data_IF_888039133743
#
_entry.id   IF_888039133743
#
_cell.length_a   1.000
_cell.length_b   1.000
_cell.length_c   1.000
_cell.angle_alpha   90.00
_cell.angle_beta   90.00
_cell.angle_gamma   90.00
#
_symmetry.space_group_name_H-M   'P 1'
#
loop_
_entity.id
_entity.type
_entity.pdbx_description
1 polymer ?
#
# COMPACT_ATOMS: atom_id res chain seq x y z
N UNK A 1 -4.45 -1.91 3.80
CA UNK A 1 -4.49 -2.00 2.13
C UNK A 1 -3.29 -1.45 1.49
N UNK A 2 -2.93 -1.96 0.72
CA UNK A 2 -2.22 -1.67 -0.27
C UNK A 2 -2.10 -1.75 -1.97
N UNK A 3 -2.12 -0.76 -2.32
CA UNK A 3 -1.80 -1.19 -3.73
C UNK A 3 -0.36 -2.16 -4.64
N UNK A 4 -0.41 -2.93 -4.88
CA UNK A 4 0.73 -4.05 -5.18
C UNK A 4 0.49 -3.83 -6.99
N UNK A 5 1.92 -3.85 -7.73
CA UNK A 5 1.87 -3.95 -8.89
C UNK A 5 1.99 -6.15 -9.02
N UNK A 6 1.04 -6.64 -9.90
CA UNK A 6 1.23 -8.20 -10.27
C UNK A 6 2.71 -8.78 -10.06
N UNK A 7 3.69 -7.94 -11.10
CA UNK A 7 5.14 -8.14 -11.09
C UNK A 7 5.93 -8.07 -9.04
N UNK A 8 5.18 -7.74 -8.69
CA UNK A 8 6.06 -7.83 -7.54
C UNK A 8 4.94 -8.64 -6.04
N UNK A 9 4.28 -9.22 -6.42
CA UNK A 9 3.29 -10.28 -5.91
C UNK A 9 3.73 -11.65 -6.05
N UNK A 10 3.67 -11.89 -4.46
CA UNK A 10 4.33 -13.45 -3.84
C UNK A 10 3.16 -14.00 -3.79
N UNK A 11 3.45 -15.93 -3.98
CA UNK A 11 2.29 -16.48 -3.45
C UNK A 11 2.17 -15.80 -2.03
N UNK A 12 1.10 -16.42 -1.19
CA UNK A 12 0.39 -16.00 0.18
C UNK A 12 0.27 -14.86 0.39
N UNK A 13 -0.06 -13.70 -0.18
CA UNK A 13 -0.69 -12.07 -0.08
C UNK A 13 -2.12 -12.68 0.23
N UNK A 14 -2.95 -12.13 0.93
CA UNK A 14 -4.49 -12.20 0.87
C UNK A 14 -5.16 -10.30 -0.12
N UNK A 15 -5.71 -10.86 -1.26
CA UNK A 15 -6.56 -10.07 -1.37
C UNK A 15 -7.44 -9.00 -0.13
N UNK A 16 -7.53 -7.59 -0.68
CA UNK A 16 -8.19 -6.84 0.30
C UNK A 16 -9.22 -6.29 -0.16
N UNK A 17 -9.32 -6.95 -1.46
CA UNK A 17 -10.42 -6.28 -2.59
C UNK A 17 -10.73 -7.46 -3.57
N UNK A 18 -12.15 -7.73 -4.18
CA UNK A 18 -12.56 -8.64 -5.31
C UNK A 18 -11.84 -7.88 -6.46
N UNK A 19 -11.03 -8.67 -7.06
CA UNK A 19 -10.47 -8.62 -8.42
C UNK A 19 -11.68 -8.35 -9.33
N UNK A 20 -12.48 -7.39 -10.22
CA UNK A 20 -13.53 -7.75 -11.00
C UNK A 20 -13.18 -7.27 -12.09
N UNK A 21 -13.80 -7.83 -13.00
CA UNK A 21 -13.30 -7.60 -14.99
C UNK A 21 -14.19 -6.71 -14.96
N UNK A 22 -13.79 -5.96 -16.38
CA UNK A 22 -14.66 -4.97 -16.78
C UNK A 22 -15.81 -5.41 -17.20
N UNK A 23 -16.50 -6.61 -17.68
CA UNK A 23 -17.22 -7.42 -18.14
C UNK A 23 -18.49 -8.00 -16.55
N UNK A 24 -17.82 -7.26 -15.32
CA UNK A 24 -18.81 -7.35 -13.77
C UNK A 24 -18.35 -8.92 -13.34
N UNK A 25 -17.39 -9.49 -13.78
CA UNK A 25 -17.26 -10.77 -13.16
C UNK A 25 -16.20 -11.20 -12.39
N UNK A 26 -16.55 -10.99 -11.08
CA UNK A 26 -15.60 -11.35 -9.88
C UNK A 26 -15.17 -12.53 -10.39
N UNK A 27 -13.41 -12.49 -10.45
CA UNK A 27 -12.63 -13.43 -10.58
C UNK A 27 -11.67 -13.79 -9.68
N UNK A 28 -11.76 -12.81 -8.78
CA UNK A 28 -11.29 -13.69 -7.47
C UNK A 28 -11.35 -12.56 -5.85
N UNK A 29 -12.49 -13.48 -5.00
CA UNK A 29 -12.76 -12.53 -4.18
C UNK A 29 -11.73 -12.24 -2.89
N UNK A 30 -12.25 -10.90 -2.30
CA UNK A 30 -11.37 -10.37 -1.39
C UNK A 30 -11.68 -11.61 -0.05
N UNK A 31 -9.93 -11.49 0.88
CA UNK A 31 -9.97 -12.75 1.82
C UNK A 31 -9.42 -13.50 1.15
N UNK A 32 -9.32 -13.78 -0.28
CA UNK A 32 -8.71 -14.68 -0.63
C UNK A 32 -7.03 -14.83 -0.87
N UNK A 33 -6.31 -16.29 -0.32
CA UNK A 33 -4.93 -16.09 -0.38
C UNK A 33 -4.88 -16.36 -2.02
N UNK A 34 -3.56 -15.38 -2.27
CA UNK A 34 -3.26 -15.88 -3.84
C UNK A 34 -2.09 -16.86 -3.75
N UNK A 35 -2.25 -18.25 -4.57
CA UNK A 35 -1.55 -18.67 -4.57
C UNK A 35 -0.73 -18.69 -6.42
N UNK A 36 0.26 -19.20 -6.44
CA UNK A 36 0.85 -18.92 -7.72
C UNK A 36 0.03 -18.97 -9.44
N UNK A 37 -1.53 -19.78 -9.02
CA UNK A 37 -2.71 -20.12 -10.08
C UNK A 37 -2.81 -18.69 -10.45
N UNK A 38 -3.63 -18.51 -8.92
CA UNK A 38 -4.30 -17.05 -9.21
C UNK A 38 -3.42 -15.35 -9.54
N UNK A 39 -1.98 -15.53 -9.06
CA UNK A 39 -0.91 -14.57 -9.89
C UNK A 39 -0.80 -14.96 -11.32
N UNK A 40 -0.84 -16.33 -11.82
CA UNK A 40 -0.35 -16.28 -13.69
C UNK A 40 -1.74 -15.73 -14.16
N UNK A 41 -2.92 -15.86 -13.66
CA UNK A 41 -4.49 -15.76 -14.17
C UNK A 41 -4.46 -14.43 -14.09
N UNK A 42 -3.96 -13.37 -13.02
CA UNK A 42 -3.67 -11.51 -12.90
C UNK A 42 -3.13 -10.97 -14.16
N UNK A 43 -2.13 -12.23 -14.30
CA UNK A 43 -1.56 -11.87 -15.21
C UNK A 43 -1.45 -11.82 -16.43
N UNK A 44 -1.98 -13.00 -16.68
CA UNK A 44 -2.45 -13.08 -18.30
C UNK A 44 -3.56 -12.57 -18.43
N UNK A 45 -4.53 -11.91 -17.26
CA UNK A 45 -5.83 -10.80 -18.08
C UNK A 45 -5.17 -9.16 -18.38
N UNK A 46 -3.93 -9.16 -18.05
CA UNK A 46 -2.83 -7.71 -18.29
C UNK A 46 -3.55 -7.06 -16.76
N UNK A 47 -3.78 -7.11 -16.07
CA UNK A 47 -4.03 -6.53 -14.61
C UNK A 47 -2.60 -5.91 -14.00
N UNK A 48 -2.25 -4.46 -13.94
CA UNK A 48 -1.72 -3.80 -13.38
C UNK A 48 -1.03 -4.05 -11.95
N UNK A 49 -2.20 -3.75 -11.56
CA UNK A 49 -2.08 -3.58 -9.84
C UNK A 49 -3.28 -4.10 -9.17
N UNK A 50 -3.30 -5.09 -7.96
CA UNK A 50 -4.22 -5.48 -7.01
C UNK A 50 -4.00 -4.94 -5.40
N UNK A 51 -5.25 -4.67 -4.70
CA UNK A 51 -5.09 -4.51 -3.58
C UNK A 51 -5.03 -5.55 -2.46
N UNK A 52 -3.82 -5.72 -1.48
CA UNK A 52 -3.52 -6.83 -1.06
C UNK A 52 -4.15 -6.24 0.94
N UNK A 53 -4.10 -7.14 1.41
CA UNK A 53 -4.09 -7.70 3.12
C UNK A 53 -2.89 -7.22 3.65
N UNK A 54 -2.34 -6.10 4.26
CA UNK A 54 -0.85 -5.79 5.41
C UNK A 54 -1.09 -4.63 5.23
N UNK A 55 0.19 -3.99 5.68
CA UNK A 55 1.01 -2.72 5.49
C UNK A 55 2.26 -2.67 4.70
N UNK A 56 2.45 -1.70 3.71
CA UNK A 56 3.32 -1.47 2.62
C UNK A 56 4.55 -2.09 2.66
N UNK A 57 4.92 -2.42 3.61
CA UNK A 57 6.31 -2.94 4.05
C UNK A 57 6.20 -4.56 4.80
N UNK A 58 6.67 -5.00 4.53
CA UNK A 58 7.19 -6.64 4.79
C UNK A 58 7.94 -7.08 5.61
N UNK A 59 8.99 -6.18 6.16
CA UNK A 59 10.01 -6.03 6.84
C UNK A 59 10.80 -4.53 7.12
N UNK A 60 10.89 -3.62 8.44
CA UNK A 60 11.40 -2.47 8.74
C UNK A 60 12.89 -2.36 8.37
N UNK A 61 13.12 -3.25 7.72
CA UNK A 61 14.53 -2.88 6.93
C UNK A 61 13.94 -2.74 5.15
N UNK A 62 13.13 -3.24 5.18
CA UNK A 62 12.55 -2.87 3.51
C UNK A 62 11.68 -1.48 3.50
N UNK A 63 11.15 -1.17 4.57
CA UNK A 63 10.99 0.49 4.77
C UNK A 63 11.60 1.30 4.78
N UNK A 64 12.98 1.21 5.39
CA UNK A 64 13.89 1.90 5.22
C UNK A 64 14.94 1.91 4.24
N UNK A 65 15.28 0.98 3.27
CA UNK A 65 15.68 0.53 2.08
C UNK A 65 14.30 1.78 1.03
N UNK A 66 13.58 1.79 1.41
CA UNK A 66 12.55 2.81 0.58
C UNK A 66 12.59 3.68 0.62
N UNK A 67 13.00 4.36 2.06
CA UNK A 67 12.73 5.88 2.60
C UNK A 67 14.19 5.91 2.17
N UNK A 68 15.40 5.86 2.27
CA UNK A 68 16.81 5.65 1.82
C UNK A 68 16.69 6.21 0.57
N UNK A 69 15.71 5.26 -0.84
CA UNK A 69 16.15 5.72 -2.17
C UNK A 69 14.99 7.25 -2.16
N UNK A 70 14.00 6.77 -1.75
CA UNK A 70 13.38 8.26 -2.22
C UNK A 70 13.45 9.07 -1.44
N UNK A 71 14.46 9.22 -0.71
CA UNK A 71 14.83 10.60 -0.04
C UNK A 71 15.87 10.85 -1.07
N UNK A 72 16.82 9.46 -1.67
CA UNK A 72 17.94 9.99 -2.63
C UNK A 72 17.78 10.81 -4.04
N UNK A 73 16.67 9.83 -4.11
CA UNK A 73 15.85 10.25 -5.39
C UNK A 73 15.24 11.80 -5.63
N UNK A 74 14.91 12.49 -4.65
CA UNK A 74 14.26 13.44 -4.44
C UNK A 74 16.40 15.21 -4.01
N UNK A 75 16.74 14.11 -3.40
CA UNK A 75 18.03 15.23 -3.30
C UNK A 75 18.54 15.28 -4.48
N UNK A 76 18.53 13.94 -5.27
CA UNK A 76 18.89 14.55 -6.79
C UNK A 76 18.30 15.39 -7.81
N UNK A 77 16.99 15.22 -7.34
CA UNK A 77 16.34 16.03 -8.45
C UNK A 77 16.15 17.61 -8.09
N UNK A 78 16.03 17.89 -6.66
CA UNK A 78 16.97 19.11 -6.92
C UNK A 78 18.17 19.75 -6.15
N UNK A 79 19.14 18.62 -6.71
CA UNK A 79 20.39 19.18 -6.74
C UNK A 79 21.24 20.75 -7.25
N UNK A 80 19.99 20.79 -8.51
CA UNK A 80 20.33 21.56 -9.33
C UNK A 80 19.80 23.04 -9.51
N UNK A 81 18.88 22.99 -8.32
CA UNK A 81 18.10 24.36 -7.96
C UNK A 81 18.31 24.43 -6.60
N UNK A 82 19.54 24.13 -5.92
CA UNK A 82 19.95 24.50 -4.24
C UNK A 82 20.26 26.40 -4.59
N UNK A 83 20.12 27.08 -5.03
CA UNK A 83 20.25 28.34 -4.93
C UNK A 83 18.73 28.92 -5.55
N UNK A 84 17.52 28.14 -5.75
CA UNK A 84 15.97 28.54 -5.69
C UNK A 84 15.56 28.69 -4.61
N UNK A 85 14.99 29.34 -3.75
CA UNK A 85 14.54 29.43 -2.35
C UNK A 85 12.96 28.99 -2.28
N UNK A 86 12.33 29.07 -3.64
CA UNK A 86 11.02 28.46 -3.35
C UNK A 86 11.34 27.06 -3.88
N UNK A 87 11.85 26.68 -4.99
CA UNK A 87 12.03 25.25 -4.99
C UNK A 87 12.66 24.36 -4.12
N UNK A 88 13.28 25.27 -3.45
CA UNK A 88 13.88 24.46 -1.90
C UNK A 88 12.91 24.40 -0.87
N UNK A 89 11.51 25.43 -1.10
CA UNK A 89 10.65 25.03 0.05
C UNK A 89 9.77 23.82 -0.17
N UNK A 90 9.47 24.06 -1.94
CA UNK A 90 8.97 22.57 -2.03
C UNK A 90 9.64 21.75 -1.85
N UNK A 91 10.32 21.20 -2.10
CA UNK A 91 11.73 20.16 -1.41
C UNK A 91 10.91 19.65 -0.44
N UNK A 92 11.13 20.64 0.71
CA UNK A 92 10.90 20.26 2.34
C UNK A 92 9.51 19.96 2.61
N UNK A 93 8.76 20.17 1.46
CA UNK A 93 7.13 20.40 1.38
C UNK A 93 7.02 18.22 0.87
N UNK A 94 7.75 18.11 0.12
CA UNK A 94 7.95 16.63 -0.64
C UNK A 94 8.62 16.02 0.50
N UNK A 95 9.89 16.37 1.05
CA UNK A 95 10.12 15.22 2.38
C UNK A 95 9.32 15.50 3.77
N UNK A 96 8.42 16.04 3.76
CA UNK A 96 7.37 16.17 5.19
C UNK A 96 6.59 15.27 4.64
N UNK A 97 5.86 15.22 3.19
CA UNK A 97 5.29 14.29 2.59
C UNK A 97 5.36 13.43 2.47
N UNK A 98 6.79 12.74 2.58
CA UNK A 98 7.33 11.66 2.16
C UNK A 98 6.90 10.80 4.16
N UNK A 99 7.51 11.50 5.10
CA UNK A 99 7.29 10.69 5.90
C UNK A 99 5.69 11.03 6.71
N UNK A 100 4.49 11.92 6.42
CA UNK A 100 3.37 11.96 6.24
C UNK A 100 2.28 11.02 5.81
N UNK A 101 2.74 10.82 4.53
CA UNK A 101 2.53 9.43 3.58
C UNK A 101 2.14 7.90 4.33
N UNK A 102 3.65 7.89 5.15
CA UNK A 102 3.56 7.00 6.33
C UNK A 102 2.51 6.86 6.97
N UNK A 103 2.74 7.73 7.70
CA UNK A 103 1.81 8.03 9.36
C UNK A 103 0.23 8.08 8.67
N UNK A 104 0.31 8.71 7.57
CA UNK A 104 -1.34 8.34 7.35
C UNK A 104 -1.67 6.85 6.96
N UNK A 105 -0.90 6.58 6.61
CA UNK A 105 -1.11 4.72 6.54
C UNK A 105 -1.19 4.03 8.12
N UNK A 106 -0.19 4.41 9.18
CA UNK A 106 -0.09 4.40 10.56
C UNK A 106 -1.50 4.67 10.83
N UNK A 107 -1.99 5.43 10.56
CA UNK A 107 -3.09 6.47 11.60
C UNK A 107 -4.42 5.91 10.96
N UNK A 108 -4.52 4.56 10.16
CA UNK A 108 -5.95 3.79 10.21
C UNK A 108 -5.88 2.76 10.93
N UNK A 109 -4.32 2.25 11.53
CA UNK A 109 -3.90 1.22 12.26
C UNK A 109 -4.70 1.29 13.56
N UNK A 110 -5.42 2.47 14.27
CA UNK A 110 -6.24 2.56 15.38
C UNK A 110 -7.52 2.84 15.73
N UNK A 111 -8.49 2.16 14.84
CA UNK A 111 -9.94 2.11 15.22
C UNK A 111 -9.29 1.66 16.02
N UNK A 112 -9.96 2.21 17.81
CA UNK A 112 -10.85 1.28 18.85
C UNK A 112 -11.58 0.28 18.11
N UNK A 113 -11.50 -1.26 18.50
CA UNK A 113 -12.11 -1.73 18.46
C UNK A 113 -13.10 -2.09 19.99
N UNK A 114 -14.03 -0.73 19.75
CA UNK A 114 -14.81 -0.93 20.92
C UNK A 114 -15.96 -2.11 19.78
N UNK A 115 -16.38 -2.73 21.10
CA UNK A 115 -16.64 -3.17 22.39
C UNK A 115 -18.56 -2.88 22.09
N UNK A 116 -18.82 -3.72 21.70
CA UNK A 116 -20.20 -3.94 22.03
C UNK A 116 -20.45 -5.70 22.46
N UNK A 117 -20.13 -6.09 23.86
CA UNK A 117 -20.57 -7.20 24.46
C UNK A 117 -21.99 -7.42 23.75
N UNK A 118 -22.89 -8.34 23.80
CA UNK A 118 -24.15 -8.49 23.67
C UNK A 118 -24.33 -9.13 25.19
N UNK A 119 -25.69 -7.31 26.14
CA UNK A 119 -25.68 -8.37 26.91
C UNK A 119 -27.28 -9.50 26.92
N UNK A 120 -26.82 -10.66 27.82
CA UNK A 120 -28.18 -11.27 26.96
C UNK A 120 -29.28 -10.82 28.17
N UNK A 121 -30.25 -11.37 27.21
CA UNK A 121 -31.89 -11.35 27.70
C UNK A 121 -32.33 -12.78 27.28
N UNK A 122 -32.72 -12.62 28.89
CA UNK A 122 -33.90 -13.83 28.72
C UNK A 122 -34.17 -15.24 28.23
N UNK A 123 -34.52 -16.21 29.09
CA UNK A 123 -35.17 -17.34 28.97
C UNK A 123 -35.46 -18.19 29.97
#
# INVERSE_FOLDING_TARGET
>A
MIKVSIKNLKPGHTLARDVVRPDGVTLIPAGKKLGASEIRLLERLDIQFVLIEGEAFTDAGERERYLSREKKALELRFSRVENDSILMAIKEIFRKNLRQRIFDEDTFAQAPSSGKGRPGHDG
#
